data_IF_053173304812
#
_entry.id   IF_053173304812
#
_cell.length_a   1.000
_cell.length_b   1.000
_cell.length_c   1.000
_cell.angle_alpha   90.00
_cell.angle_beta   90.00
_cell.angle_gamma   90.00
#
_symmetry.space_group_name_H-M   'P 1'
#
loop_
_entity.id
_entity.type
_entity.pdbx_description
1 polymer ?
#
# COMPACT_ATOMS: atom_id res chain seq x y z
N UNK A 1 26.20 69.88 6.06
CA UNK A 1 26.10 68.98 6.96
C UNK A 1 24.82 67.92 6.26
N UNK A 2 25.58 66.68 5.56
CA UNK A 2 25.05 65.43 5.14
C UNK A 2 24.84 64.35 5.78
N UNK A 3 23.64 64.22 6.62
CA UNK A 3 23.45 62.79 7.55
C UNK A 3 23.65 61.68 6.53
N UNK A 4 24.70 60.83 6.78
CA UNK A 4 24.42 59.83 6.78
C UNK A 4 23.83 58.62 7.29
N UNK A 5 22.81 58.11 6.50
CA UNK A 5 21.91 57.20 7.29
C UNK A 5 22.42 55.80 6.61
N UNK A 6 23.14 54.98 7.58
CA UNK A 6 23.22 53.70 7.99
C UNK A 6 22.52 53.16 7.69
N UNK A 7 21.70 52.18 6.82
CA UNK A 7 20.91 50.93 6.99
C UNK A 7 21.22 49.87 7.08
N UNK A 8 21.08 49.58 8.22
CA UNK A 8 21.30 48.33 8.78
C UNK A 8 20.63 46.78 8.53
N UNK A 9 20.94 46.11 7.19
CA UNK A 9 20.29 45.40 6.47
C UNK A 9 20.40 44.12 7.67
N UNK A 10 19.63 43.50 8.20
CA UNK A 10 20.09 42.44 9.01
C UNK A 10 19.61 41.27 8.05
N UNK A 11 20.23 40.37 7.76
CA UNK A 11 20.32 39.55 6.93
C UNK A 11 19.88 38.04 7.43
N UNK A 12 18.15 37.58 8.04
CA UNK A 12 18.01 36.91 8.86
C UNK A 12 18.43 35.91 7.86
N UNK A 13 19.27 34.72 7.85
CA UNK A 13 20.00 33.57 7.84
C UNK A 13 18.81 32.79 8.10
N UNK A 14 17.55 32.33 7.20
CA UNK A 14 16.79 31.13 8.06
C UNK A 14 17.42 30.08 7.36
N UNK A 15 18.32 29.61 8.57
CA UNK A 15 18.87 28.15 8.74
C UNK A 15 17.78 27.36 8.22
N UNK A 16 17.18 27.00 6.70
CA UNK A 16 16.45 25.64 6.46
C UNK A 16 17.12 24.22 7.05
N UNK A 17 17.25 23.81 8.23
CA UNK A 17 17.64 22.52 8.27
C UNK A 17 17.07 21.52 7.67
N UNK A 18 17.09 21.36 6.85
CA UNK A 18 16.98 20.40 5.51
C UNK A 18 17.26 18.57 5.94
N UNK A 19 16.30 18.48 7.09
CA UNK A 19 16.92 17.46 7.58
C UNK A 19 16.98 16.46 6.74
N UNK A 20 18.17 15.51 6.44
CA UNK A 20 18.90 14.70 5.63
C UNK A 20 17.89 13.46 5.42
N UNK A 21 17.31 13.35 4.59
CA UNK A 21 16.63 11.90 4.25
C UNK A 21 17.32 10.73 4.79
N UNK A 22 17.14 10.44 6.04
CA UNK A 22 17.79 9.27 6.24
C UNK A 22 17.13 7.68 5.96
N UNK A 23 17.53 6.92 5.13
CA UNK A 23 16.69 5.43 4.46
C UNK A 23 16.16 4.95 5.51
N UNK A 24 17.52 4.64 6.36
CA UNK A 24 17.42 3.60 7.61
C UNK A 24 16.26 3.76 8.66
N UNK A 25 16.14 4.99 8.88
CA UNK A 25 15.54 5.69 10.20
C UNK A 25 13.85 5.55 9.18
N UNK A 26 13.83 5.96 8.07
CA UNK A 26 12.53 5.69 7.53
C UNK A 26 11.85 4.11 7.15
N UNK A 27 13.24 3.14 6.86
CA UNK A 27 12.50 1.67 6.85
C UNK A 27 12.29 1.32 8.65
N UNK A 28 13.27 1.64 9.34
CA UNK A 28 12.61 1.44 10.97
C UNK A 28 11.39 1.85 11.55
N UNK A 29 10.77 3.39 10.56
CA UNK A 29 9.58 3.78 11.32
C UNK A 29 8.60 2.75 10.73
N UNK A 30 8.20 2.73 9.52
CA UNK A 30 7.43 1.86 8.96
C UNK A 30 7.61 -0.04 9.64
N UNK A 31 8.50 -0.25 9.82
CA UNK A 31 8.69 -1.67 9.82
C UNK A 31 7.79 -1.62 11.59
N UNK A 32 8.22 -0.65 12.33
CA UNK A 32 7.65 -0.37 13.96
C UNK A 32 6.39 -0.74 13.32
N UNK A 33 6.05 0.73 12.52
CA UNK A 33 4.28 0.76 12.18
C UNK A 33 3.56 -0.24 12.09
N UNK A 34 4.16 -1.16 10.89
CA UNK A 34 3.97 -2.29 10.67
C UNK A 34 3.91 -3.72 11.56
N UNK A 35 5.09 -3.95 12.70
CA UNK A 35 4.70 -4.94 13.67
C UNK A 35 4.05 -4.29 14.92
N UNK A 36 3.48 -3.06 14.76
CA UNK A 36 2.25 -2.96 16.03
C UNK A 36 0.95 -2.70 15.24
N UNK A 37 0.87 -3.30 14.16
CA UNK A 37 -0.54 -3.56 13.47
C UNK A 37 -1.15 -4.42 13.56
N UNK A 38 -2.10 -4.96 15.14
CA UNK A 38 -2.45 -5.98 14.71
C UNK A 38 -3.91 -5.84 14.21
N UNK A 39 -4.60 -5.10 13.61
CA UNK A 39 -5.64 -4.79 12.39
C UNK A 39 -5.55 -3.74 11.69
N UNK A 40 -6.50 -3.48 10.41
CA UNK A 40 -6.53 -2.44 9.75
C UNK A 40 -8.14 -2.77 9.30
N UNK A 41 -8.69 -1.46 8.95
CA UNK A 41 -10.06 -1.61 8.75
C UNK A 41 -9.93 0.06 7.70
N UNK A 42 -10.78 -0.16 6.54
CA UNK A 42 -10.53 0.94 5.78
C UNK A 42 -11.66 0.68 4.42
N UNK A 43 -12.25 1.90 3.80
CA UNK A 43 -12.74 1.97 2.75
C UNK A 43 -11.68 2.53 2.00
N UNK A 44 -11.60 1.45 0.10
CA UNK A 44 -11.03 2.24 -0.50
C UNK A 44 -11.46 2.77 -1.92
N UNK A 45 -11.53 3.42 -2.24
CA UNK A 45 -11.24 3.77 -4.04
C UNK A 45 -10.31 2.86 -4.74
N UNK A 46 -10.27 2.48 -6.24
CA UNK A 46 -9.62 2.03 -6.98
C UNK A 46 -9.65 2.83 -8.49
N UNK A 47 -9.09 3.56 -9.03
CA UNK A 47 -9.01 3.97 -10.33
C UNK A 47 -7.93 3.22 -11.47
N UNK A 48 -8.71 2.15 -12.12
CA UNK A 48 -7.80 1.56 -12.85
C UNK A 48 -7.48 2.45 -14.49
N UNK A 49 -6.87 2.68 -14.65
CA UNK A 49 -6.48 3.61 -16.60
C UNK A 49 -5.80 2.28 -16.71
N UNK A 50 -6.75 1.99 -18.45
CA UNK A 50 -6.63 1.24 -19.48
C UNK A 50 -6.09 2.06 -20.77
N UNK A 51 -4.57 1.43 -20.95
CA UNK A 51 -4.06 2.52 -21.65
C UNK A 51 -4.10 2.25 -22.71
N UNK A 52 -4.60 1.18 -23.28
CA UNK A 52 -5.11 0.72 -24.58
C UNK A 52 -6.66 1.37 -25.16
N UNK A 53 -7.65 1.65 -24.06
CA UNK A 53 -8.84 1.53 -23.96
C UNK A 53 -8.91 3.71 -23.95
N UNK A 54 -7.68 4.37 -23.85
CA UNK A 54 -7.43 5.79 -22.67
C UNK A 54 -9.20 5.61 -22.08
N UNK A 55 -9.44 4.44 -21.02
CA UNK A 55 -10.68 4.77 -20.40
C UNK A 55 -9.56 4.42 -18.90
N UNK A 56 -10.90 4.88 -17.91
CA UNK A 56 -10.72 4.98 -16.56
C UNK A 56 -11.51 4.07 -15.89
N UNK A 57 -11.56 2.96 -15.00
CA UNK A 57 -12.64 2.05 -14.28
C UNK A 57 -12.07 2.73 -12.54
N UNK A 58 -13.37 2.94 -12.33
CA UNK A 58 -13.62 3.51 -10.57
C UNK A 58 -14.12 2.30 -10.16
N UNK A 59 -13.66 1.77 -9.23
CA UNK A 59 -14.19 0.85 -8.19
C UNK A 59 -13.95 1.71 -6.59
N UNK A 60 -15.09 0.96 -5.83
CA UNK A 60 -14.89 1.34 -4.39
C UNK A 60 -15.01 0.13 -3.69
N UNK A 61 -14.68 -0.24 -2.65
CA UNK A 61 -14.61 -0.84 -1.59
C UNK A 61 -14.69 -1.10 -0.10
N UNK A 62 -14.51 -2.20 0.71
CA UNK A 62 -13.75 -2.10 2.04
C UNK A 62 -12.20 -3.28 1.89
N UNK A 63 -11.92 -2.58 2.88
CA UNK A 63 -10.62 -3.52 3.33
C UNK A 63 -10.49 -3.92 4.84
N UNK A 64 -10.46 -5.00 5.46
CA UNK A 64 -10.08 -5.52 6.44
C UNK A 64 -8.80 -6.76 6.79
N UNK A 65 -7.98 -5.85 7.98
CA UNK A 65 -6.73 -6.75 7.93
C UNK A 65 -6.91 -7.62 9.38
N UNK A 66 -6.40 -8.92 9.57
CA UNK A 66 -6.29 -8.93 10.92
C UNK A 66 -4.64 -9.81 10.76
N UNK A 67 -3.73 -9.72 11.68
CA UNK A 67 -2.70 -10.01 11.81
C UNK A 67 -2.85 -11.45 12.47
N UNK A 68 -2.60 -12.45 12.16
CA UNK A 68 -0.88 -12.43 10.90
C UNK A 68 -1.40 -13.05 9.67
N UNK A 69 -2.46 -13.66 9.37
CA UNK A 69 -3.09 -14.15 8.22
C UNK A 69 -4.42 -13.99 7.58
N UNK A 70 -4.91 -12.79 7.83
CA UNK A 70 -6.50 -13.01 7.84
C UNK A 70 -6.63 -11.14 6.82
N UNK A 71 -7.05 -11.13 5.72
CA UNK A 71 -7.91 -10.59 4.92
C UNK A 71 -8.87 -10.26 4.18
N UNK A 72 -9.77 -9.28 3.85
CA UNK A 72 -10.53 -9.50 3.19
C UNK A 72 -10.81 -8.20 1.95
N UNK A 73 -10.70 -8.17 1.28
CA UNK A 73 -10.85 -7.41 0.26
C UNK A 73 -12.27 -7.07 -1.01
N UNK A 74 -13.06 -6.19 -0.51
CA UNK A 74 -14.57 -6.29 -1.01
C UNK A 74 -15.11 -5.48 -1.87
N UNK A 75 -15.17 -5.37 -3.54
CA UNK A 75 -15.59 -4.34 -4.16
C UNK A 75 -17.18 -4.28 -3.98
N UNK A 76 -17.78 -3.13 -3.75
CA UNK A 76 -18.98 -2.97 -3.37
C UNK A 76 -19.89 -1.90 -4.73
N UNK A 77 -19.13 -1.46 -5.79
CA UNK A 77 -19.33 -1.07 -6.48
C UNK A 77 -17.90 -1.08 -7.39
N UNK A 78 -18.36 -0.99 -8.73
CA UNK A 78 -19.93 -0.72 -9.72
C UNK A 78 -19.97 -2.49 -9.73
N UNK A 79 -19.12 -3.43 -9.32
CA UNK A 79 -19.66 -4.93 -9.15
C UNK A 79 -19.45 -5.59 -7.85
N UNK A 80 -19.75 -6.41 -7.48
CA UNK A 80 -19.96 -7.43 -6.65
C UNK A 80 -18.57 -8.17 -6.49
N UNK A 81 -17.56 -7.94 -5.46
CA UNK A 81 -16.25 -8.99 -5.41
C UNK A 81 -15.49 -9.00 -4.23
N UNK A 82 -15.60 -10.31 -3.74
CA UNK A 82 -14.59 -10.31 -2.35
C UNK A 82 -13.63 -11.59 -2.63
N UNK A 83 -12.89 -11.16 -2.31
CA UNK A 83 -11.83 -12.27 -1.98
C UNK A 83 -11.46 -12.10 -0.39
N UNK A 84 -11.33 -13.34 0.13
CA UNK A 84 -10.84 -13.93 2.27
C UNK A 84 -9.95 -14.64 1.96
N UNK A 85 -9.11 -14.35 2.58
CA UNK A 85 -7.41 -15.36 2.96
C UNK A 85 -7.97 -14.67 4.34
N UNK A 86 -7.90 -16.65 4.89
CA UNK A 86 -8.28 -16.62 6.45
C UNK A 86 -7.59 -17.78 6.38
N UNK A 87 -6.13 -17.67 6.90
CA UNK A 87 -4.94 -19.00 7.16
C UNK A 87 -4.59 -19.33 5.68
N UNK A 88 -5.04 -20.90 5.73
CA UNK A 88 -4.09 -21.48 4.65
C UNK A 88 -5.74 -21.62 3.57
N UNK A 89 -6.76 -20.91 3.65
CA UNK A 89 -8.18 -20.98 2.78
C UNK A 89 -8.05 -19.74 1.96
N UNK A 90 -8.40 -19.11 0.85
CA UNK A 90 -8.63 -18.18 0.14
C UNK A 90 -10.48 -18.47 -0.73
N UNK A 91 -11.49 -17.57 -0.07
CA UNK A 91 -12.38 -17.53 -0.90
C UNK A 91 -12.46 -16.15 -2.29
N UNK A 92 -12.90 -16.91 -2.77
CA UNK A 92 -13.17 -15.78 -4.20
C UNK A 92 -14.56 -16.09 -4.43
N UNK A 93 -15.51 -15.01 -4.39
CA UNK A 93 -16.69 -14.83 -4.56
C UNK A 93 -17.06 -13.36 -5.61
N UNK A 94 -17.60 -14.01 -6.69
CA UNK A 94 -17.68 -13.06 -7.57
C UNK A 94 -19.41 -13.76 -8.64
N UNK A 95 -20.16 -12.81 -9.15
CA UNK A 95 -21.29 -13.24 -9.38
C UNK A 95 -22.47 -14.37 -8.67
N UNK A 96 -22.18 -14.36 -7.47
CA UNK A 96 -23.21 -15.41 -6.95
C UNK A 96 -22.24 -16.68 -6.33
N UNK A 97 -21.00 -16.74 -7.07
CA UNK A 97 -19.93 -17.92 -7.55
C UNK A 97 -18.74 -17.59 -6.19
N UNK A 98 -18.92 -18.99 -5.37
CA UNK A 98 -18.17 -19.10 -4.38
C UNK A 98 -17.24 -20.16 -4.99
N UNK A 99 -15.38 -19.64 -4.89
CA UNK A 99 -14.34 -20.76 -5.13
C UNK A 99 -13.66 -20.46 -4.47
N UNK A 100 -13.80 -21.67 -3.43
CA UNK A 100 -12.67 -21.58 -2.23
C UNK A 100 -11.36 -22.30 -2.76
N UNK A 101 -10.00 -22.00 -2.06
CA UNK A 101 -8.72 -22.80 -2.82
C UNK A 101 -7.61 -22.56 -1.61
N UNK A 102 -7.38 -23.87 -1.12
CA UNK A 102 -5.86 -24.15 -0.45
C UNK A 102 -4.98 -23.74 -0.57
N UNK A 103 -4.25 -22.35 -0.12
CA UNK A 103 -2.94 -21.54 -0.70
C UNK A 103 -2.29 -22.66 -0.66
N UNK A 104 -1.99 -23.84 0.31
CA UNK A 104 -0.91 -24.95 0.20
C UNK A 104 -0.81 -25.70 -0.80
N UNK A 105 -1.87 -25.63 -1.53
CA UNK A 105 -1.73 -26.63 -2.77
C UNK A 105 -1.29 -25.54 -4.24
N UNK A 106 -0.96 -24.25 -4.02
CA UNK A 106 -0.54 -23.74 -4.91
C UNK A 106 -0.07 -22.72 -4.43
N UNK A 107 1.30 -23.24 -5.30
CA UNK A 107 2.69 -22.00 -4.82
C UNK A 107 2.28 -20.72 -5.59
N UNK A 108 1.62 -20.26 -6.52
CA UNK A 108 1.00 -19.08 -7.21
C UNK A 108 -0.18 -18.39 -5.84
N UNK A 109 -0.96 -18.83 -5.65
CA UNK A 109 -2.00 -18.45 -4.69
C UNK A 109 -1.20 -17.71 -3.30
N UNK A 110 -0.55 -19.07 -2.57
CA UNK A 110 0.06 -18.39 -1.64
C UNK A 110 1.37 -17.31 -1.74
N UNK A 111 2.21 -17.49 -2.59
CA UNK A 111 2.83 -16.35 -3.41
C UNK A 111 2.15 -14.63 -3.61
N UNK A 112 1.19 -14.88 -4.00
CA UNK A 112 -0.36 -13.22 -4.30
C UNK A 112 -0.41 -12.89 -2.75
N UNK A 113 -0.90 -14.26 -2.20
CA UNK A 113 -1.76 -14.04 -0.48
C UNK A 113 -0.63 -12.77 0.20
N UNK A 114 0.35 -14.14 -0.01
CA UNK A 114 1.81 -13.20 0.94
C UNK A 114 2.26 -11.52 0.29
N UNK A 115 2.48 -11.39 -0.81
CA UNK A 115 2.67 -10.00 -1.01
C UNK A 115 1.57 -9.07 -0.84
N UNK A 116 0.04 -9.49 -1.24
CA UNK A 116 -0.80 -9.02 -0.78
C UNK A 116 -0.71 -8.14 0.99
N UNK A 117 -0.43 -9.07 1.40
CA UNK A 117 -0.72 -9.09 3.15
C UNK A 117 0.68 -8.10 3.56
N UNK A 118 2.10 -8.49 3.10
CA UNK A 118 2.75 -7.81 3.44
C UNK A 118 2.92 -6.10 2.92
N UNK A 119 2.32 -6.26 1.43
CA UNK A 119 1.92 -4.27 0.98
C UNK A 119 1.38 -3.85 1.64
N UNK A 120 -0.12 -4.20 2.08
CA UNK A 120 -0.92 -3.95 3.09
C UNK A 120 -0.40 -2.95 4.12
N UNK A 121 0.22 -4.00 5.03
CA UNK A 121 1.43 -3.48 6.18
C UNK A 121 2.71 -3.21 6.27
N UNK A 122 3.24 -2.63 4.75
CA UNK A 122 4.70 -2.29 4.27
C UNK A 122 5.74 -2.81 4.40
N UNK A 123 5.50 -4.40 5.63
CA UNK A 123 6.50 -5.44 5.38
C UNK A 123 7.39 -6.15 4.19
N UNK A 124 6.99 -5.65 3.07
CA UNK A 124 7.22 -6.06 1.68
C UNK A 124 8.77 -4.94 1.72
N UNK A 125 9.46 -4.18 2.75
CA UNK A 125 10.35 -3.00 2.02
C UNK A 125 11.71 -4.23 2.60
N UNK A 126 11.64 -4.87 3.14
CA UNK A 126 13.09 -5.67 3.37
C UNK A 126 12.80 -6.87 3.02
N UNK A 127 11.71 -7.43 1.91
CA UNK A 127 11.76 -8.65 1.46
C UNK A 127 12.37 -8.33 -0.35
N UNK A 128 14.19 -8.59 0.41
CA UNK A 128 14.66 -8.62 -0.31
C UNK A 128 14.95 -9.90 -1.63
N UNK A 129 13.81 -10.97 -1.18
CA UNK A 129 13.96 -11.53 -2.59
C UNK A 129 13.17 -11.64 -3.62
N UNK A 130 11.74 -11.18 -3.17
CA UNK A 130 10.58 -10.27 -4.07
C UNK A 130 10.77 -8.96 -4.81
N UNK A 131 11.32 -8.02 -4.19
CA UNK A 131 11.35 -6.96 -4.55
C UNK A 131 12.59 -6.16 -4.30
N UNK A 132 13.74 -5.43 -5.43
CA UNK A 132 14.34 -4.20 -5.03
C UNK A 132 13.72 -3.14 -4.71
N UNK A 133 13.84 -2.63 -3.73
CA UNK A 133 13.17 -1.43 -3.67
C UNK A 133 13.85 0.10 -3.36
N UNK A 134 13.45 1.13 -3.77
CA UNK A 134 14.16 2.39 -3.61
C UNK A 134 12.97 3.00 -2.93
N UNK A 135 14.05 4.10 -1.94
CA UNK A 135 12.87 4.91 -0.99
C UNK A 135 13.28 6.17 -1.59
N UNK A 136 12.45 6.78 -1.31
CA UNK A 136 12.12 8.47 -1.46
C UNK A 136 11.26 9.12 -0.42
N UNK A 137 11.22 10.93 0.67
CA UNK A 137 10.39 11.05 1.07
C UNK A 137 10.82 12.57 1.09
N UNK A 138 9.70 13.15 -0.40
CA UNK A 138 8.45 14.02 -0.51
C UNK A 138 8.46 14.63 0.24
N UNK A 139 7.56 16.24 1.32
CA UNK A 139 7.63 16.63 2.11
C UNK A 139 6.39 15.73 2.63
N UNK A 140 5.51 15.66 2.28
CA UNK A 140 4.30 14.93 2.94
C UNK A 140 4.17 13.70 2.89
N UNK A 141 5.04 12.77 2.51
CA UNK A 141 4.57 11.26 2.57
C UNK A 141 6.12 10.71 2.32
N UNK A 142 6.57 9.22 2.23
CA UNK A 142 7.29 8.51 2.24
C UNK A 142 6.80 7.26 0.95
N UNK A 143 7.81 7.57 0.05
CA UNK A 143 7.36 6.44 -1.34
C UNK A 143 8.77 5.46 -1.24
N UNK A 144 7.77 4.33 -1.42
CA UNK A 144 8.55 2.99 -1.92
C UNK A 144 8.00 2.83 -3.08
N UNK A 145 9.06 2.09 -3.89
CA UNK A 145 8.93 1.81 -5.53
C UNK A 145 9.69 0.58 -5.24
N UNK A 146 8.86 -0.32 -5.49
CA UNK A 146 9.27 -1.88 -5.22
C UNK A 146 9.49 -2.15 -6.71
N UNK A 147 10.59 -3.14 -7.17
CA UNK A 147 10.76 -3.72 -8.52
C UNK A 147 10.52 -5.26 -8.37
N UNK A 148 9.48 -5.72 -8.74
CA UNK A 148 9.58 -7.29 -8.64
C UNK A 148 10.89 -8.16 -9.32
N UNK A 149 11.42 -9.20 -8.25
CA UNK A 149 12.71 -9.69 -8.87
C UNK A 149 12.17 -11.48 -9.43
N UNK A 150 11.07 -11.61 -8.88
CA UNK A 150 10.10 -13.31 -9.17
C UNK A 150 9.54 -12.96 -10.80
N UNK A 151 9.84 -13.70 -11.68
CA UNK A 151 9.56 -13.64 -12.95
C UNK A 151 7.77 -13.72 -13.04
N UNK A 152 7.12 -14.46 -12.57
CA UNK A 152 6.00 -14.14 -12.37
C UNK A 152 5.19 -12.66 -12.85
N UNK A 153 5.81 -12.42 -11.59
CA UNK A 153 5.25 -11.07 -10.54
C UNK A 153 6.33 -9.61 -11.81
N UNK A 154 7.19 -10.08 -12.76
CA UNK A 154 7.99 -9.16 -13.50
C UNK A 154 7.24 -9.15 -15.15
N UNK A 155 6.31 -10.51 -14.95
CA UNK A 155 5.43 -11.11 -16.05
C UNK A 155 4.02 -9.82 -16.18
N UNK A 156 3.27 -9.12 -14.62
CA UNK A 156 2.56 -8.85 -14.79
C UNK A 156 2.55 -7.18 -14.29
N UNK A 157 4.16 -6.69 -13.20
CA UNK A 157 3.65 -5.45 -12.62
C UNK A 157 5.67 -4.90 -13.53
N UNK A 158 5.82 -3.96 -13.81
CA UNK A 158 7.05 -2.97 -13.77
C UNK A 158 7.29 -2.97 -12.69
N UNK A 159 6.21 -2.24 -11.49
CA UNK A 159 6.85 -1.52 -10.26
C UNK A 159 5.31 -2.09 -9.68
N UNK A 160 5.41 -1.77 -8.22
CA UNK A 160 4.62 -1.24 -6.85
C UNK A 160 5.17 -0.27 -6.40
N UNK A 161 3.93 0.95 -6.15
CA UNK A 161 4.81 1.96 -5.61
C UNK A 161 4.21 2.49 -4.72
N UNK A 162 4.23 2.29 -3.02
CA UNK A 162 3.58 2.34 -1.65
C UNK A 162 3.65 3.63 -1.20
N UNK A 163 2.54 4.59 -1.06
CA UNK A 163 2.68 5.72 -0.37
C UNK A 163 2.65 5.27 1.01
N UNK A 164 3.05 6.29 1.69
CA UNK A 164 3.24 6.35 3.20
C UNK A 164 3.40 7.60 4.08
N UNK A 165 1.78 7.64 4.37
CA UNK A 165 1.28 9.08 5.30
C UNK A 165 2.99 9.01 6.59
N UNK A 166 3.59 9.92 6.05
CA UNK A 166 4.74 10.30 7.42
C UNK A 166 4.40 10.70 8.84
N UNK A 167 3.24 10.44 9.51
CA UNK A 167 2.87 10.67 10.76
C UNK A 167 2.51 9.61 11.18
N UNK A 168 1.91 8.62 10.20
CA UNK A 168 1.17 7.19 10.81
C UNK A 168 2.60 6.01 10.20
N UNK A 169 3.52 6.37 9.59
CA UNK A 169 4.51 5.39 8.69
C UNK A 169 3.43 4.49 7.89
N UNK A 170 2.24 4.24 7.40
CA UNK A 170 1.43 3.18 6.81
C UNK A 170 1.18 3.68 5.89
N UNK A 171 0.62 2.81 5.12
CA UNK A 171 0.82 3.18 3.78
C UNK A 171 -0.93 3.74 3.20
N UNK A 172 -0.85 4.41 2.75
CA UNK A 172 -2.17 5.56 2.12
C UNK A 172 -2.83 5.19 1.13
N UNK A 173 -1.72 4.99 0.03
CA UNK A 173 -2.38 4.88 -1.39
C UNK A 173 -1.02 3.68 -1.87
N UNK A 174 -1.80 2.98 -2.87
CA UNK A 174 -0.63 1.70 -4.06
C UNK A 174 -0.92 1.96 -4.94
N UNK A 175 0.14 2.13 -6.14
CA UNK A 175 -0.27 2.13 -7.46
C UNK A 175 0.21 0.96 -8.07
N UNK A 176 -0.08 0.31 -9.20
CA UNK A 176 0.21 -0.75 -9.55
C UNK A 176 0.45 -0.40 -11.04
N UNK A 177 1.60 -0.68 -11.35
CA UNK A 177 2.02 -0.11 -12.43
C UNK A 177 2.75 -1.83 -13.74
N UNK A 178 1.42 -1.78 -14.55
CA UNK A 178 1.11 -3.12 -14.95
C UNK A 178 2.13 -3.28 -16.34
N UNK A 179 2.45 -4.57 -16.68
CA UNK A 179 3.95 -4.69 -17.86
C UNK A 179 2.99 -4.33 -19.19
N UNK A 180 2.03 -3.79 -19.40
CA UNK A 180 1.24 -3.49 -20.77
C UNK A 180 1.02 -1.98 -20.88
N UNK A 181 1.25 -1.62 -19.60
CA UNK A 181 1.03 -0.23 -19.47
C UNK A 181 -0.03 0.57 -18.68
N UNK A 182 -0.72 -0.87 -18.42
CA UNK A 182 -2.45 -0.09 -17.70
C UNK A 182 -1.75 -0.02 -16.16
N UNK A 183 -2.62 1.27 -15.31
CA UNK A 183 -2.20 1.72 -14.49
C UNK A 183 -3.40 1.92 -13.32
N UNK A 184 -2.93 1.15 -12.10
CA UNK A 184 -3.69 1.07 -11.04
C UNK A 184 -3.40 1.93 -9.78
N UNK A 185 -4.51 2.45 -9.47
CA UNK A 185 -4.21 3.51 -8.12
C UNK A 185 -5.56 3.12 -7.16
N UNK A 186 -4.64 2.67 -5.86
CA UNK A 186 -5.66 2.34 -4.79
C UNK A 186 -5.18 3.30 -3.35
N UNK A 187 -6.84 4.08 -3.27
CA UNK A 187 -6.13 5.39 -1.94
C UNK A 187 -6.94 4.49 -1.20
N UNK A 188 -6.70 4.62 0.16
CA UNK A 188 -7.23 3.91 1.26
C UNK A 188 -7.76 5.34 2.12
N UNK A 189 -9.44 4.73 2.59
CA UNK A 189 -9.54 6.30 3.23
C UNK A 189 -9.98 5.68 4.49
N UNK A 190 -10.63 6.42 5.19
CA UNK A 190 -11.33 5.98 6.72
C UNK A 190 -10.93 5.02 7.60
N UNK A 191 -9.26 5.43 7.11
CA UNK A 191 -8.45 3.79 8.01
C UNK A 191 -8.32 3.94 9.33
N UNK A 192 -8.88 2.86 10.49
CA UNK A 192 -9.05 2.86 11.31
C UNK A 192 -7.95 1.11 12.01
N UNK A 193 -6.84 1.28 12.71
CA UNK A 193 -6.01 0.49 13.40
C UNK A 193 -5.97 0.31 14.69
N UNK A 194 -5.97 -1.37 14.84
CA UNK A 194 -5.89 -1.83 16.15
C UNK A 194 -7.09 -1.66 16.74
N UNK A 195 -8.40 -1.40 16.06
CA UNK A 195 -9.53 -1.42 16.33
C UNK A 195 -10.36 -3.02 15.76
N UNK A 196 -11.19 -3.46 17.19
CA UNK A 196 -11.78 -4.68 17.22
C UNK A 196 -12.58 -4.91 16.23
N UNK A 197 -12.43 -5.76 14.78
CA UNK A 197 -13.17 -6.68 13.95
C UNK A 197 -14.13 -7.86 14.51
N UNK A 198 -15.39 -7.70 13.74
CA UNK A 198 -15.96 -8.78 14.02
C UNK A 198 -15.30 -10.26 13.16
N UNK A 199 -14.98 -11.23 13.97
CA UNK A 199 -14.25 -12.31 12.92
C UNK A 199 -15.60 -12.76 11.99
N UNK A 200 -16.71 -12.87 12.07
CA UNK A 200 -17.56 -13.45 11.19
C UNK A 200 -17.14 -12.60 9.50
N UNK A 201 -16.37 -11.74 9.45
CA UNK A 201 -15.85 -10.74 8.18
C UNK A 201 -15.18 -11.45 7.60
N UNK A 202 -14.52 -12.72 8.09
CA UNK A 202 -13.04 -13.31 7.78
C UNK A 202 -13.64 -14.60 7.18
N UNK A 203 -14.93 -15.32 7.45
CA UNK A 203 -15.69 -16.20 7.38
C UNK A 203 -15.89 -16.70 5.94
N UNK A 204 -15.35 -18.13 5.61
CA UNK A 204 -15.31 -18.68 4.33
C UNK A 204 -16.36 -20.02 4.22
N UNK A 205 -17.24 -19.63 3.53
CA UNK A 205 -18.32 -20.81 3.86
C UNK A 205 -18.76 -21.06 2.59
#
# INVERSE_FOLDING_TARGET
MKKLLLFFMVLCIVNANAQSFNETTVRQQIENAAANMKTMQCDFVQTKTLRMLNDKMVSQGKMYYQQSDKLRWEYTSPYLYTFILNGSKVLISKDKRNDVINVEQSKFFKEIARIMMNSVVGKCLNDKKDFKVSLSAPPTEYIATLFPQQKQMQQMFQNIILHFNKQRAMVAKVELVEKRGDHTVIEMKNVKVNSSINAKVFTIN
#
